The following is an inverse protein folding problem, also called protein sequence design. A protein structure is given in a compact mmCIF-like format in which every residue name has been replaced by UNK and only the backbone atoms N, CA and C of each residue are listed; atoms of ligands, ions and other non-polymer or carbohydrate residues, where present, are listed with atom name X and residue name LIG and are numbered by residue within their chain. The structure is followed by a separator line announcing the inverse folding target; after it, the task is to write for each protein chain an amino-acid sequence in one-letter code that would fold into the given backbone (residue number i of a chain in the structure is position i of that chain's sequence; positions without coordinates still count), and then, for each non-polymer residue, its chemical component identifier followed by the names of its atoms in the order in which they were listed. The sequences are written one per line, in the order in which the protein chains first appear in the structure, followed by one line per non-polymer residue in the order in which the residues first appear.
data_IF_086849584375
#
_entry.id   IF_086849584375
#
_cell.length_a   1.000
_cell.length_b   1.000
_cell.length_c   1.000
_cell.angle_alpha   90.00
_cell.angle_beta   90.00
_cell.angle_gamma   90.00
#
_symmetry.space_group_name_H-M   'P 1'
#
loop_
_entity.id
_entity.type
_entity.pdbx_description
1 polymer ?
#
# COMPACT_ATOMS: atom_id res chain seq x y z
N UNK A 1 1.88 12.29 21.20
CA UNK A 1 1.02 10.84 21.08
C UNK A 1 1.17 10.53 19.78
N UNK A 2 1.84 9.18 19.77
CA UNK A 2 2.55 8.60 18.47
C UNK A 2 1.45 8.71 17.11
N UNK A 3 2.61 8.85 15.69
CA UNK A 3 2.16 9.47 15.00
C UNK A 3 1.51 7.85 14.01
N UNK A 4 0.66 6.95 14.41
CA UNK A 4 0.22 5.47 14.37
C UNK A 4 -0.91 5.99 12.87
N UNK A 5 -0.74 5.06 12.25
CA UNK A 5 -2.06 5.25 11.26
C UNK A 5 -3.31 4.78 12.23
N UNK A 6 -4.24 5.85 11.70
CA UNK A 6 -5.51 5.13 11.93
C UNK A 6 -5.84 4.19 11.89
N UNK A 7 -6.01 3.70 11.09
CA UNK A 7 -6.30 1.72 10.83
C UNK A 7 -5.76 1.21 12.00
N UNK A 8 -4.51 1.65 12.13
CA UNK A 8 -3.87 0.37 13.16
C UNK A 8 -3.94 0.98 14.72
N UNK A 9 -4.61 1.82 15.34
CA UNK A 9 -4.97 2.57 15.91
C UNK A 9 -6.37 2.27 16.35
N UNK A 10 -7.46 1.96 15.68
CA UNK A 10 -8.39 1.27 15.93
C UNK A 10 -8.26 -0.25 15.92
N UNK A 11 -7.47 -0.73 15.66
CA UNK A 11 -6.87 -2.45 15.60
C UNK A 11 -6.55 -2.75 17.26
N UNK A 12 -6.05 -1.77 17.48
CA UNK A 12 -5.44 -2.25 19.05
C UNK A 12 -6.51 -1.57 19.50
N UNK A 13 -7.59 -1.02 19.82
CA UNK A 13 -8.73 -0.98 20.96
C UNK A 13 -9.30 -1.79 20.21
N UNK A 14 -9.80 -2.44 19.01
CA UNK A 14 -10.73 -3.49 18.49
C UNK A 14 -10.47 -4.87 18.95
N UNK A 15 -8.45 -5.36 18.73
CA UNK A 15 -8.55 -6.44 18.85
C UNK A 15 -7.81 -6.80 20.06
N UNK A 16 -7.35 -5.59 20.51
CA UNK A 16 -6.00 -5.04 21.92
C UNK A 16 -6.70 -5.95 23.22
N UNK A 17 -5.90 -6.05 24.06
CA UNK A 17 -6.16 -6.27 25.57
C UNK A 17 -4.92 -5.41 26.53
N UNK A 18 -6.07 -4.68 27.22
CA UNK A 18 -4.98 -3.34 28.21
C UNK A 18 -4.52 -4.26 28.72
N UNK A 19 -2.66 -4.13 28.83
CA UNK A 19 -2.04 -4.73 30.17
C UNK A 19 -1.47 -3.39 31.03
N UNK A 20 -1.87 -2.48 31.51
CA UNK A 20 -1.44 -1.43 32.04
C UNK A 20 -2.52 0.30 31.61
N UNK A 21 -3.26 0.48 32.53
CA UNK A 21 -3.73 1.33 32.87
C UNK A 21 -3.76 2.42 33.96
N UNK A 22 -2.82 3.67 33.81
CA UNK A 22 -2.56 4.49 34.77
C UNK A 22 -4.00 5.70 35.26
N UNK A 23 -4.55 6.08 33.61
CA UNK A 23 -5.44 6.56 33.64
C UNK A 23 -7.20 6.39 32.63
N UNK A 24 -7.50 6.09 33.47
CA UNK A 24 -8.69 5.57 32.69
C UNK A 24 -9.75 6.79 31.80
N UNK A 25 -9.49 7.88 32.15
CA UNK A 25 -10.14 8.57 31.41
C UNK A 25 -9.69 9.19 30.17
N UNK A 26 -7.91 9.20 30.36
CA UNK A 26 -7.95 9.21 28.78
C UNK A 26 -8.32 8.10 27.90
N UNK A 27 -7.67 7.05 28.41
CA UNK A 27 -7.94 5.58 27.82
C UNK A 27 -9.44 5.82 27.11
N UNK A 28 -10.58 6.25 27.70
CA UNK A 28 -11.61 6.76 27.30
C UNK A 28 -12.34 7.77 26.22
N UNK A 29 -11.21 8.68 26.35
CA UNK A 29 -11.18 9.78 25.59
C UNK A 29 -10.53 9.20 23.82
N UNK A 30 -9.37 8.84 24.03
CA UNK A 30 -8.63 8.58 23.12
C UNK A 30 -9.48 7.47 22.46
N UNK A 31 -10.22 6.34 22.76
CA UNK A 31 -10.61 5.54 22.12
C UNK A 31 -11.84 6.04 21.44
N UNK A 32 -12.69 7.14 22.11
CA UNK A 32 -14.11 7.87 21.32
C UNK A 32 -13.39 8.14 20.54
N UNK A 33 -12.43 9.21 20.59
CA UNK A 33 -11.96 9.69 19.43
C UNK A 33 -10.65 9.10 18.38
N UNK A 34 -11.22 7.93 18.39
CA UNK A 34 -10.29 6.77 17.18
C UNK A 34 -11.20 6.48 16.73
N UNK A 35 -11.97 5.79 17.48
CA UNK A 35 -13.10 5.28 17.08
C UNK A 35 -14.39 6.26 15.80
N UNK A 36 -14.33 7.44 16.66
CA UNK A 36 -15.36 8.24 15.57
C UNK A 36 -14.13 8.26 14.55
N UNK A 37 -13.05 8.93 14.57
CA UNK A 37 -12.57 8.63 13.76
C UNK A 37 -12.76 7.91 12.15
N UNK A 38 -12.13 6.80 13.30
CA UNK A 38 -12.09 5.50 12.31
C UNK A 38 -13.41 5.16 11.32
N UNK A 39 -14.25 5.56 11.99
CA UNK A 39 -16.05 5.55 11.32
C UNK A 39 -16.09 6.24 10.49
N UNK A 40 -15.87 7.61 10.82
CA UNK A 40 -15.83 8.42 9.58
C UNK A 40 -14.84 8.49 8.06
N UNK A 41 -13.57 7.87 8.17
CA UNK A 41 -12.75 7.32 7.47
C UNK A 41 -13.21 5.79 7.05
N UNK A 42 -13.83 4.85 7.23
CA UNK A 42 -14.13 3.63 6.80
C UNK A 42 -14.74 3.74 5.37
N UNK A 43 -16.26 4.46 5.12
CA UNK A 43 -16.44 4.22 4.00
C UNK A 43 -15.28 4.27 2.69
N UNK A 44 -14.16 5.32 3.36
CA UNK A 44 -13.08 5.84 1.71
C UNK A 44 -12.28 4.53 1.92
N UNK A 45 -11.64 3.84 3.03
CA UNK A 45 -11.23 2.52 3.33
C UNK A 45 -11.81 1.25 2.00
N UNK A 46 -12.83 1.61 2.33
CA UNK A 46 -13.91 -0.20 2.15
C UNK A 46 -13.74 0.44 0.50
N UNK A 47 -14.15 1.56 0.38
CA UNK A 47 -14.52 1.82 -1.34
C UNK A 47 -12.91 1.60 -2.16
N UNK A 48 -11.91 2.55 -1.53
CA UNK A 48 -10.10 1.99 -2.06
C UNK A 48 -10.15 0.27 -1.81
N UNK A 49 -10.28 -0.58 -1.18
CA UNK A 49 -9.79 -1.73 -1.14
C UNK A 49 -11.27 -2.46 -2.04
N UNK A 50 -12.33 -1.99 -2.17
CA UNK A 50 -13.52 -3.08 -3.94
C UNK A 50 -11.95 -2.69 -4.95
N UNK A 51 -11.82 -1.40 -4.79
CA UNK A 51 -11.37 -0.66 -6.86
C UNK A 51 -9.89 -1.61 -6.51
N UNK A 52 -9.27 -2.08 -5.46
CA UNK A 52 -7.92 -2.15 -5.62
C UNK A 52 -8.49 -4.42 -5.68
N UNK A 53 -9.17 -4.49 -5.04
CA UNK A 53 -9.98 -6.13 -5.13
C UNK A 53 -10.50 -6.06 -6.80
N UNK A 54 -11.22 -5.10 -7.22
CA UNK A 54 -11.32 -5.18 -8.85
C UNK A 54 -10.19 -4.94 -9.53
N UNK A 55 -9.19 -4.30 -9.32
CA UNK A 55 -8.08 -4.49 -10.21
C UNK A 55 -7.43 -6.09 -10.18
N UNK A 56 -7.18 -6.26 -8.95
CA UNK A 56 -6.55 -7.97 -8.96
C UNK A 56 -7.54 -8.48 -9.89
N UNK A 57 -8.70 -8.79 -9.89
CA UNK A 57 -9.56 -9.63 -11.23
C UNK A 57 -9.51 -9.34 -12.17
N UNK A 58 -9.03 -8.37 -12.92
CA UNK A 58 -9.35 -7.66 -14.14
C UNK A 58 -7.65 -8.23 -14.07
N UNK A 59 -6.13 -8.27 -13.30
CA UNK A 59 -5.06 -8.45 -13.57
C UNK A 59 -4.43 -7.24 -13.69
N UNK A 60 -5.29 -6.26 -13.37
CA UNK A 60 -4.56 -4.58 -13.82
C UNK A 60 -3.64 -4.31 -12.51
N UNK A 61 -3.34 -5.18 -11.78
CA UNK A 61 -2.57 -4.48 -10.35
C UNK A 61 -1.29 -3.89 -10.83
N UNK A 62 -0.77 -4.43 -11.81
CA UNK A 62 0.64 -4.48 -12.54
C UNK A 62 0.67 -3.31 -13.74
N UNK A 63 -0.50 -3.19 -14.03
CA UNK A 63 -0.63 -2.36 -15.45
C UNK A 63 -1.11 -0.97 -15.27
N UNK A 64 -0.94 -0.20 -14.27
CA UNK A 64 -1.08 1.08 -14.00
C UNK A 64 0.19 1.24 -14.72
N UNK A 65 0.57 2.91 -14.60
CA UNK A 65 1.09 3.74 -15.47
C UNK A 65 2.72 3.75 -14.80
N UNK A 66 3.15 2.23 -15.76
CA UNK A 66 4.59 2.41 -15.29
C UNK A 66 5.58 3.30 -15.94
N UNK A 67 6.18 3.89 -15.90
CA UNK A 67 6.94 4.90 -16.88
C UNK A 67 8.28 4.42 -17.21
N UNK A 68 8.64 2.97 -16.62
CA UNK A 68 9.38 1.83 -17.31
C UNK A 68 9.14 0.49 -17.65
N UNK A 69 7.42 0.72 -18.19
CA UNK A 69 6.97 -0.13 -19.13
C UNK A 69 8.37 0.08 -20.42
N UNK A 70 8.67 -1.38 -21.39
CA UNK A 70 9.19 -1.25 -22.16
C UNK A 70 11.32 -0.54 -22.26
N UNK A 71 11.32 -0.42 -20.57
CA UNK A 71 12.83 -0.39 -20.39
C UNK A 71 13.70 -1.77 -20.52
N UNK A 72 13.10 -2.97 -20.52
CA UNK A 72 14.07 -4.32 -20.69
C UNK A 72 14.07 -4.24 -22.10
N UNK A 73 12.98 -3.77 -22.96
CA UNK A 73 13.28 -4.12 -24.93
C UNK A 73 13.91 -3.25 -24.96
N UNK A 74 14.09 -1.82 -24.73
CA UNK A 74 15.34 -0.42 -24.70
C UNK A 74 16.50 -1.02 -24.78
N UNK A 75 17.03 -1.88 -23.33
CA UNK A 75 18.17 -2.30 -22.64
C UNK A 75 18.88 -3.56 -23.31
N UNK A 76 17.60 -4.62 -24.38
CA UNK A 76 17.76 -5.27 -24.80
C UNK A 76 18.64 -4.70 -26.67
N UNK A 77 17.66 -4.48 -27.05
CA UNK A 77 17.92 -3.52 -28.34
C UNK A 77 19.10 -2.78 -28.65
N UNK A 78 19.33 -2.31 -27.15
CA UNK A 78 20.83 -1.49 -26.77
C UNK A 78 21.73 -2.46 -26.50
N UNK A 79 21.67 -3.15 -26.22
CA UNK A 79 22.63 -4.47 -26.25
C UNK A 79 22.69 -5.72 -27.40
N UNK A 80 21.93 -6.06 -28.01
CA UNK A 80 21.92 -6.48 -29.51
C UNK A 80 23.13 -5.47 -30.88
N UNK A 81 23.00 -4.37 -30.32
CA UNK A 81 23.17 -2.94 -31.45
C UNK A 81 24.78 -2.70 -30.60
N UNK A 82 25.20 -2.91 -29.65
CA UNK A 82 26.46 -2.97 -29.09
C UNK A 82 27.44 -4.13 -29.68
N UNK A 83 26.02 -5.44 -29.72
CA UNK A 83 26.74 -6.69 -29.96
C UNK A 83 27.32 -6.75 -31.31
N UNK A 84 26.55 -6.07 -32.49
CA UNK A 84 26.74 -5.87 -33.82
C UNK A 84 27.97 -4.92 -33.95
N UNK A 85 27.96 -3.67 -33.50
CA UNK A 85 29.20 -3.13 -33.29
C UNK A 85 30.59 -3.19 -33.26
N UNK A 86 30.49 -4.21 -32.29
CA UNK A 86 31.52 -5.52 -31.68
C UNK A 86 31.64 -6.50 -32.42
N UNK A 87 30.81 -6.72 -33.44
CA UNK A 87 31.25 -7.94 -34.36
C UNK A 87 31.52 -9.25 -33.74
N UNK A 88 30.18 -9.92 -32.32
CA UNK A 88 29.96 -10.26 -31.95
C UNK A 88 29.04 -10.76 -32.18
N UNK A 89 28.71 -12.29 -32.60
CA UNK A 89 27.13 -12.92 -33.04
C UNK A 89 26.35 -13.29 -31.51
N UNK A 90 25.47 -12.60 -31.52
CA UNK A 90 24.17 -12.81 -30.21
C UNK A 90 23.43 -14.23 -30.92
N UNK A 91 24.04 -15.43 -30.25
CA UNK A 91 23.61 -16.83 -29.89
C UNK A 91 23.10 -16.96 -28.19
#
# INVERSE_FOLDING_TARGET
LDDVPLAVSYRVIRDGVVLNCNNEQLRIEWTASTVSRYLDFKPFIDRHEKTVLDRVRRGDLLHGYNPHRGSIDRYRQLRERFARDAGIDPR
#
